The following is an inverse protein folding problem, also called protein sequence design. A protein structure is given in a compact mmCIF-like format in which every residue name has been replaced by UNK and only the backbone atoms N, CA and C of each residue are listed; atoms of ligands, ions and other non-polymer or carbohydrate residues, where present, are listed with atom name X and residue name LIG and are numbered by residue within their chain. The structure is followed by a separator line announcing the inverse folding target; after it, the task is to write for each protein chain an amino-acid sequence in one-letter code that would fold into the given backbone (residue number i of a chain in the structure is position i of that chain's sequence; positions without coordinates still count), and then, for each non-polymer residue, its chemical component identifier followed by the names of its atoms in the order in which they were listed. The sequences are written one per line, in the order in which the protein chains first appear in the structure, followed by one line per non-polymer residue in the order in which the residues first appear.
data_IF_186459177614
#
_entry.id   IF_186459177614
#
_cell.length_a   1.000
_cell.length_b   1.000
_cell.length_c   1.000
_cell.angle_alpha   90.00
_cell.angle_beta   90.00
_cell.angle_gamma   90.00
#
_symmetry.space_group_name_H-M   'P 1'
#
loop_
_entity.id
_entity.type
_entity.pdbx_description
1 polymer ?
#
# COMPACT_ATOMS: atom_id res chain seq x y z
N UNK A 1 -1.92 -0.83 34.67
CA UNK A 1 -0.95 -0.94 33.48
C UNK A 1 -2.07 -0.56 32.07
N UNK A 2 -1.66 0.91 31.80
CA UNK A 2 -2.34 1.41 30.92
C UNK A 2 -1.89 1.06 29.37
N UNK A 3 -2.71 0.79 28.42
CA UNK A 3 -2.26 0.22 27.36
C UNK A 3 -2.39 1.55 26.72
N UNK A 4 -1.48 1.74 26.67
CA UNK A 4 -1.19 2.85 25.43
C UNK A 4 -1.60 2.02 24.03
N UNK A 5 -2.95 2.47 23.52
CA UNK A 5 -3.45 2.19 22.14
C UNK A 5 -2.53 3.38 21.18
N UNK A 6 -1.47 2.81 20.43
CA UNK A 6 -0.73 3.47 19.29
C UNK A 6 -2.18 3.90 18.99
N UNK A 7 -2.76 5.12 18.91
CA UNK A 7 -3.28 5.70 17.80
C UNK A 7 -1.99 6.13 16.52
N UNK A 8 -2.35 5.34 15.41
CA UNK A 8 -1.63 5.80 14.36
C UNK A 8 -1.57 6.85 13.93
N UNK A 9 -0.46 7.80 14.26
CA UNK A 9 -0.52 9.44 13.71
C UNK A 9 -0.59 8.95 12.27
N UNK A 10 -1.63 9.89 11.48
CA UNK A 10 -2.33 10.03 9.93
C UNK A 10 -0.80 10.80 10.11
N UNK A 11 -0.49 10.95 8.64
CA UNK A 11 0.71 11.38 7.94
C UNK A 11 -0.39 11.65 6.02
N UNK A 12 0.51 12.73 6.25
CA UNK A 12 -0.30 13.53 4.88
C UNK A 12 0.94 13.89 4.09
N UNK A 13 1.24 13.57 2.60
CA UNK A 13 2.18 14.26 1.94
C UNK A 13 1.50 15.19 0.69
N UNK A 14 1.92 16.20 0.59
CA UNK A 14 0.87 16.92 -0.57
C UNK A 14 1.99 17.55 -1.67
N UNK A 15 1.55 17.00 -3.09
CA UNK A 15 2.71 16.76 -4.82
C UNK A 15 1.68 17.48 -5.32
N UNK A 16 1.39 19.43 -5.32
CA UNK A 16 -0.36 20.11 -5.97
C UNK A 16 -0.54 19.25 -7.49
N UNK A 17 -1.94 18.05 -8.19
CA UNK A 17 -2.97 18.81 -7.17
C UNK A 17 -3.42 17.10 -6.52
N UNK A 18 -2.27 16.39 -5.92
CA UNK A 18 -2.12 15.25 -5.15
C UNK A 18 -2.26 15.43 -4.12
N UNK A 19 -2.49 14.36 -3.04
CA UNK A 19 -2.27 13.93 -1.98
C UNK A 19 -2.36 12.74 -1.31
N UNK A 20 -1.43 12.26 -0.70
CA UNK A 20 -1.25 10.89 -0.22
C UNK A 20 -1.52 11.10 1.49
N UNK A 21 -2.63 10.47 2.13
CA UNK A 21 -3.22 9.96 3.32
C UNK A 21 -2.48 8.80 4.32
N UNK A 22 -2.48 8.45 5.25
CA UNK A 22 -2.82 7.45 5.91
C UNK A 22 -3.90 7.19 6.59
N UNK A 23 -4.76 8.14 6.93
CA UNK A 23 -5.80 8.16 7.49
C UNK A 23 -7.19 7.75 6.14
N UNK A 24 -7.34 6.09 7.29
CA UNK A 24 -8.25 5.35 6.38
C UNK A 24 -9.68 5.98 6.17
N UNK A 25 -10.25 6.74 6.82
CA UNK A 25 -11.43 7.14 7.23
C UNK A 25 -11.24 8.43 5.67
N UNK A 26 -10.60 8.15 4.92
CA UNK A 26 -10.81 9.41 3.84
C UNK A 26 -11.42 8.23 2.55
N UNK A 27 -10.67 7.01 3.00
CA UNK A 27 -10.78 6.02 1.71
C UNK A 27 -12.41 6.23 1.47
N UNK A 28 -12.89 6.34 0.17
CA UNK A 28 -14.11 5.96 -0.50
C UNK A 28 -14.62 4.50 -0.65
N UNK A 29 -14.83 3.73 0.19
CA UNK A 29 -14.89 2.16 0.41
C UNK A 29 -15.58 1.79 -1.13
N UNK A 30 -16.66 2.36 -1.51
CA UNK A 30 -17.72 2.09 -2.62
C UNK A 30 -16.05 2.25 -4.10
N UNK A 31 -15.50 3.04 -3.81
CA UNK A 31 -14.50 3.08 -5.15
C UNK A 31 -13.64 2.35 -5.11
N UNK A 32 -12.79 1.99 -3.72
CA UNK A 32 -11.92 0.81 -3.83
C UNK A 32 -12.75 -0.64 -4.26
N UNK A 33 -13.97 -0.65 -3.77
CA UNK A 33 -14.25 -1.83 -4.11
C UNK A 33 -14.57 -2.19 -5.28
N UNK A 34 -15.13 -0.96 -6.03
CA UNK A 34 -15.12 -0.79 -7.86
C UNK A 34 -13.89 -1.27 -8.58
N UNK A 35 -12.92 -0.99 -7.82
CA UNK A 35 -11.14 -1.34 -8.47
C UNK A 35 -10.92 -2.70 -8.05
N UNK A 36 -11.28 -3.05 -6.89
CA UNK A 36 -10.73 -4.29 -6.87
C UNK A 36 -12.02 -5.62 -7.68
N UNK A 37 -12.88 -4.84 -7.95
CA UNK A 37 -13.93 -5.61 -9.10
C UNK A 37 -13.34 -5.74 -10.22
N UNK A 38 -12.31 -5.12 -11.06
CA UNK A 38 -11.62 -5.22 -12.09
C UNK A 38 -10.37 -5.99 -12.02
N UNK A 39 -9.79 -6.13 -13.21
CA UNK A 39 -8.34 -6.85 -13.50
C UNK A 39 -7.28 -5.86 -12.91
N UNK A 40 -7.32 -4.70 -12.90
CA UNK A 40 -6.34 -4.07 -12.48
C UNK A 40 -5.42 -4.43 -10.80
N UNK A 41 -6.44 -5.12 -10.15
CA UNK A 41 -6.48 -5.63 -8.61
C UNK A 41 -6.66 -6.95 -8.73
N UNK A 42 -6.08 -7.92 -9.86
CA UNK A 42 -6.31 -9.69 -10.21
C UNK A 42 -6.22 -10.39 -9.01
N UNK A 43 -5.48 -10.25 -8.12
CA UNK A 43 -5.36 -11.13 -6.87
C UNK A 43 -5.77 -10.60 -5.58
N UNK A 44 -6.96 -10.14 -5.54
CA UNK A 44 -8.23 -9.82 -4.74
C UNK A 44 -9.89 -9.37 -5.00
N UNK A 45 -10.69 -9.50 -4.54
CA UNK A 45 -12.01 -9.38 -5.01
C UNK A 45 -12.27 -8.50 -3.68
N UNK A 46 -13.54 -7.39 -4.42
CA UNK A 46 -14.19 -6.60 -3.37
C UNK A 46 -14.89 -7.76 -2.39
N UNK A 47 -15.27 -6.66 -0.99
CA UNK A 47 -15.20 -7.32 -0.01
C UNK A 47 -16.73 -6.56 0.44
N UNK A 48 -17.58 -7.42 1.02
CA UNK A 48 -19.01 -6.20 1.88
C UNK A 48 -18.28 -5.04 2.55
N UNK A 49 -18.68 -3.79 2.51
CA UNK A 49 -18.15 -3.00 2.68
C UNK A 49 -17.89 -2.46 4.49
N UNK A 50 -18.72 -3.29 5.11
CA UNK A 50 -18.44 -3.91 6.70
C UNK A 50 -16.97 -4.34 6.86
N UNK A 51 -16.89 -5.58 5.80
CA UNK A 51 -15.58 -6.38 5.80
C UNK A 51 -14.11 -5.46 5.57
N UNK A 52 -14.62 -4.60 4.31
CA UNK A 52 -13.42 -3.49 3.99
C UNK A 52 -13.18 -2.58 4.99
N UNK A 53 -14.03 -1.72 5.52
CA UNK A 53 -14.15 -1.30 6.91
C UNK A 53 -12.82 -1.39 7.66
N UNK A 54 -13.66 -2.89 7.91
CA UNK A 54 -12.67 -3.58 9.40
C UNK A 54 -10.94 -3.93 8.52
N UNK A 55 -11.16 -4.42 7.97
CA UNK A 55 -9.65 -4.73 6.68
C UNK A 55 -8.91 -3.28 7.10
N UNK A 56 -9.40 -1.86 6.11
CA UNK A 56 -8.60 -0.65 6.42
C UNK A 56 -8.25 -0.55 7.40
N UNK A 57 -9.13 -0.53 8.61
CA UNK A 57 -8.94 -0.17 10.14
C UNK A 57 -7.61 -0.84 10.82
N UNK A 58 -8.09 -2.28 10.70
CA UNK A 58 -6.58 -2.93 10.84
C UNK A 58 -5.81 -3.33 10.21
N UNK A 59 -5.19 -2.19 9.24
CA UNK A 59 -4.08 -2.19 8.27
C UNK A 59 -3.74 -0.65 8.63
N UNK A 60 -2.54 -0.20 7.32
CA UNK A 60 -1.79 0.67 7.66
C UNK A 60 -2.23 1.45 5.94
N UNK A 61 -2.97 2.15 5.57
CA UNK A 61 -3.33 2.27 4.51
C UNK A 61 -2.75 3.75 3.92
N UNK A 62 -2.21 3.84 2.93
CA UNK A 62 -2.23 5.14 2.02
C UNK A 62 -3.02 5.55 0.48
N UNK A 63 -3.89 6.40 1.05
CA UNK A 63 -4.81 6.49 -0.46
C UNK A 63 -4.10 7.64 -0.66
N UNK A 64 -4.00 7.43 -2.21
CA UNK A 64 -3.66 9.00 -3.09
C UNK A 64 -4.42 9.43 -3.68
N UNK A 65 -4.61 10.71 -3.61
CA UNK A 65 -6.52 11.49 -3.98
C UNK A 65 -5.61 12.75 -4.96
N UNK A 66 -6.90 12.52 -6.03
CA UNK A 66 -6.89 13.83 -7.13
C UNK A 66 -7.59 15.08 -6.29
N UNK A 67 -6.53 15.97 -6.31
CA UNK A 67 -7.45 17.36 -5.39
C UNK A 67 -8.13 18.22 -6.55
N UNK A 68 -8.17 17.99 -7.68
CA UNK A 68 -8.26 18.73 -8.64
C UNK A 68 -9.84 18.67 -9.33
N UNK A 69 -10.29 17.59 -8.69
CA UNK A 69 -11.95 17.53 -9.56
C UNK A 69 -12.80 18.30 -8.52
N UNK A 70 -12.57 18.78 -7.95
CA UNK A 70 -13.49 19.66 -6.79
C UNK A 70 -13.93 20.80 -7.63
N UNK A 71 -15.39 21.20 -8.54
CA UNK A 71 -15.67 22.26 -9.00
C UNK A 71 -17.27 22.34 -7.90
N UNK A 72 -17.14 22.00 -6.57
CA UNK A 72 -17.85 22.27 -5.52
C UNK A 72 -16.95 22.93 -4.45
N UNK A 73 -17.27 23.84 -4.39
CA UNK A 73 -16.11 24.75 -2.82
C UNK A 73 -17.15 24.47 -1.46
N UNK A 74 -18.04 22.84 -1.36
CA UNK A 74 -18.36 22.55 -0.27
C UNK A 74 -17.32 22.01 0.43
N UNK A 75 -16.97 21.86 2.11
CA UNK A 75 -16.42 21.19 2.62
C UNK A 75 -16.70 19.83 3.45
N UNK A 76 -15.74 19.10 3.18
CA UNK A 76 -14.54 18.61 2.32
C UNK A 76 -14.75 18.58 1.14
N UNK A 77 -13.36 18.98 0.34
CA UNK A 77 -13.91 19.24 -1.25
C UNK A 77 -13.48 17.25 -1.52
N UNK A 78 -14.45 17.00 -2.08
CA UNK A 78 -14.58 15.82 -2.99
C UNK A 78 -13.35 15.24 -3.49
N UNK A 79 -12.04 14.17 -2.59
CA UNK A 79 -11.08 13.96 -3.50
C UNK A 79 -11.31 12.74 -4.07
N UNK A 80 -10.66 12.31 -5.71
CA UNK A 80 -10.84 11.35 -6.23
C UNK A 80 -9.83 10.74 -5.44
N UNK A 81 -10.20 9.30 -5.44
CA UNK A 81 -8.83 8.40 -4.82
C UNK A 81 -8.18 7.74 -5.96
N UNK A 82 -7.32 7.88 -6.21
CA UNK A 82 -6.21 7.68 -8.03
C UNK A 82 -5.15 6.75 -7.80
N UNK A 83 -5.01 6.22 -5.88
CA UNK A 83 -3.73 5.14 -5.95
C UNK A 83 -4.20 4.94 -4.53
N UNK A 84 -3.74 3.49 -4.65
CA UNK A 84 -3.64 2.75 -3.19
C UNK A 84 -2.73 2.01 -2.88
N UNK A 85 -2.19 1.91 -1.37
CA UNK A 85 -1.28 0.75 -1.08
C UNK A 85 -1.91 0.59 0.32
N UNK A 86 -1.48 -0.44 0.65
CA UNK A 86 -1.83 -1.06 1.58
C UNK A 86 -0.45 -2.25 2.72
N UNK A 87 -0.60 -1.93 3.95
CA UNK A 87 0.46 -2.53 4.94
C UNK A 87 -0.20 -3.66 5.77
N UNK A 88 -0.48 -4.42 5.80
CA UNK A 88 -0.79 -5.70 6.69
C UNK A 88 0.71 -5.89 8.00
N UNK A 89 0.40 -4.90 8.91
CA UNK A 89 1.51 -4.98 10.04
C UNK A 89 1.14 -5.08 11.15
N UNK A 90 1.94 -4.88 12.35
CA UNK A 90 1.74 -4.99 13.79
C UNK A 90 2.38 -3.62 14.37
N UNK A 91 2.84 -2.54 12.95
CA UNK A 91 2.89 -1.19 13.53
C UNK A 91 4.02 -1.08 14.50
N UNK A 92 4.92 -2.58 14.52
CA UNK A 92 5.99 -2.31 15.00
C UNK A 92 7.68 -2.85 14.44
N UNK A 93 6.75 -4.66 14.50
CA UNK A 93 8.38 -5.69 14.10
C UNK A 93 8.06 -5.45 12.76
N UNK A 94 7.02 -5.40 12.08
CA UNK A 94 6.62 -6.21 10.68
C UNK A 94 5.98 -5.75 9.90
N UNK A 95 5.80 -5.85 8.18
CA UNK A 95 4.97 -5.06 7.71
C UNK A 95 5.17 -5.80 6.09
N UNK A 96 4.26 -6.04 5.52
CA UNK A 96 3.76 -6.70 4.55
C UNK A 96 3.24 -5.97 3.92
N UNK A 97 3.42 -5.57 2.54
CA UNK A 97 2.64 -4.23 1.85
C UNK A 97 2.36 -4.99 0.42
N UNK A 98 0.79 -4.69 0.52
CA UNK A 98 -0.03 -5.37 -0.51
C UNK A 98 -1.17 -4.20 -1.37
N UNK A 99 -1.62 -4.80 -1.97
CA UNK A 99 -3.14 -3.66 -2.71
C UNK A 99 -2.15 -2.75 -3.43
N UNK A 100 -1.36 -2.41 -3.89
CA UNK A 100 -0.46 -1.18 -4.67
C UNK A 100 -0.98 -1.27 -5.73
N UNK A 101 -1.57 0.22 -6.33
CA UNK A 101 -1.95 0.35 -7.72
C UNK A 101 -2.09 1.83 -7.58
N UNK A 102 -1.88 2.44 -9.24
CA UNK A 102 -2.64 3.68 -9.32
C UNK A 102 -3.51 3.36 -10.78
N UNK A 103 -4.48 4.21 -11.10
CA UNK A 103 -5.26 4.09 -12.00
C UNK A 103 -4.56 4.00 -13.36
N UNK A 104 -4.96 3.89 -13.91
CA UNK A 104 -4.43 3.75 -15.60
C UNK A 104 -4.29 5.32 -15.84
N UNK A 105 -5.45 6.43 -15.81
CA UNK A 105 -5.50 7.73 -16.22
C UNK A 105 -3.95 8.47 -15.04
N UNK A 106 -3.95 7.53 -14.33
CA UNK A 106 -2.83 8.52 -13.25
C UNK A 106 -1.33 8.21 -13.23
N UNK A 107 -1.29 7.12 -14.47
CA UNK A 107 0.00 6.41 -14.40
C UNK A 107 0.82 7.64 -15.49
N UNK A 108 2.41 7.64 -15.29
CA UNK A 108 3.34 8.10 -15.96
C UNK A 108 3.41 9.36 -15.64
N UNK A 109 2.91 9.71 -14.54
CA UNK A 109 3.58 10.62 -13.59
C UNK A 109 3.95 10.92 -12.19
N UNK A 110 4.85 9.56 -12.19
CA UNK A 110 5.71 9.25 -10.93
C UNK A 110 4.81 9.28 -9.90
N UNK A 111 3.59 9.12 -9.68
CA UNK A 111 2.96 9.09 -8.71
C UNK A 111 2.66 7.25 -8.05
N UNK A 112 2.94 6.27 -8.36
CA UNK A 112 3.35 5.32 -8.48
C UNK A 112 4.67 5.10 -7.43
N UNK A 113 5.88 5.67 -7.94
CA UNK A 113 6.78 5.72 -7.35
C UNK A 113 6.58 6.81 -5.65
N UNK A 114 5.80 7.56 -6.25
CA UNK A 114 5.84 8.73 -4.56
C UNK A 114 5.34 8.02 -3.90
N UNK A 115 4.17 7.28 -4.22
CA UNK A 115 2.93 6.42 -3.17
C UNK A 115 4.27 5.70 -2.47
N UNK A 116 5.01 5.05 -3.16
CA UNK A 116 6.03 3.79 -2.50
C UNK A 116 7.01 4.40 -1.67
N UNK A 117 7.44 5.38 -1.73
CA UNK A 117 8.38 6.37 -1.05
C UNK A 117 7.72 6.53 0.35
N UNK A 118 6.51 7.21 0.30
CA UNK A 118 5.95 7.20 0.94
C UNK A 118 5.29 6.46 1.99
N UNK A 119 5.57 4.83 2.00
CA UNK A 119 5.76 3.41 2.43
C UNK A 119 7.31 3.47 3.02
N UNK A 120 7.62 3.61 2.58
CA UNK A 120 9.25 3.66 2.88
C UNK A 120 9.63 4.68 4.18
N UNK A 121 8.71 6.00 4.10
CA UNK A 121 9.15 7.15 5.00
C UNK A 121 8.54 6.67 6.18
N UNK A 122 7.05 6.01 6.26
CA UNK A 122 6.90 5.32 7.57
C UNK A 122 7.31 4.20 8.10
N UNK A 123 7.88 3.55 7.41
CA UNK A 123 8.55 2.55 7.58
C UNK A 123 10.15 2.72 8.39
N UNK A 124 10.67 3.82 7.64
CA UNK A 124 11.96 4.31 8.56
C UNK A 124 11.78 5.02 9.72
N UNK A 125 10.22 4.95 9.64
CA UNK A 125 10.20 5.69 11.27
C UNK A 125 9.53 4.72 11.88
N UNK A 126 9.40 3.53 12.02
CA UNK A 126 9.76 2.38 12.95
C UNK A 126 11.11 1.81 13.43
N UNK A 127 11.29 2.03 14.36
CA UNK A 127 12.74 2.03 15.04
C UNK A 127 13.05 -0.09 15.30
N UNK A 128 11.77 -0.91 15.43
CA UNK A 128 12.22 -1.67 15.96
C UNK A 128 11.79 -2.76 14.32
N UNK A 129 11.33 -2.20 13.21
CA UNK A 129 11.18 -2.65 11.89
C UNK A 129 11.99 -4.00 11.71
N UNK A 130 11.70 -5.28 11.63
CA UNK A 130 12.80 -6.57 11.53
C UNK A 130 12.37 -6.61 10.25
N UNK A 131 11.10 -6.43 9.51
CA UNK A 131 11.31 -7.18 8.08
C UNK A 131 9.64 -6.69 7.30
N UNK A 132 10.38 -5.77 6.33
CA UNK A 132 9.15 -5.65 4.88
C UNK A 132 9.28 -6.42 4.39
N UNK A 133 7.89 -6.85 3.62
CA UNK A 133 7.78 -7.48 2.52
C UNK A 133 6.65 -7.40 1.62
N UNK A 134 6.89 -7.95 -0.18
CA UNK A 134 5.64 -8.37 -0.75
C UNK A 134 6.18 -9.11 -1.30
N UNK A 135 5.04 -9.16 -2.15
CA UNK A 135 4.55 -10.85 -2.96
C UNK A 135 4.32 -9.99 -4.17
N UNK A 136 5.52 -10.57 -5.42
CA UNK A 136 5.13 -10.12 -6.95
C UNK A 136 4.94 -11.20 -7.98
N UNK A 137 3.92 -11.50 -8.76
CA UNK A 137 4.35 -12.27 -9.93
C UNK A 137 4.58 -11.40 -11.26
N UNK A 138 4.81 -10.03 -10.98
CA UNK A 138 5.39 -9.67 -12.28
C UNK A 138 6.80 -9.02 -12.03
N UNK A 139 7.74 -10.03 -12.05
CA UNK A 139 9.04 -9.73 -11.66
C UNK A 139 10.02 -8.93 -12.87
N UNK A 140 10.05 -8.38 -14.17
CA UNK A 140 10.37 -7.92 -15.01
C UNK A 140 10.11 -6.23 -14.61
N UNK A 141 9.03 -6.10 -14.30
CA UNK A 141 8.73 -4.59 -13.79
C UNK A 141 8.55 -4.51 -12.33
N UNK A 142 8.39 -5.24 -11.49
CA UNK A 142 8.16 -5.00 -9.86
C UNK A 142 9.09 -4.90 -8.89
N UNK A 143 10.20 -6.09 -9.20
CA UNK A 143 11.03 -6.27 -9.23
C UNK A 143 12.57 -5.27 -8.84
N UNK A 144 12.52 -4.58 -10.09
CA UNK A 144 13.65 -3.31 -10.24
C UNK A 144 13.12 -1.95 -9.78
N UNK A 145 11.47 -2.21 -9.52
CA UNK A 145 11.16 -0.75 -8.70
C UNK A 145 10.83 -0.59 -7.51
N UNK A 146 10.85 -1.89 -6.81
CA UNK A 146 11.04 -1.91 -5.31
C UNK A 146 12.48 -2.17 -5.08
N UNK A 147 13.17 -2.45 -6.04
CA UNK A 147 14.63 -2.01 -5.32
C UNK A 147 14.78 -0.97 -5.34
N UNK A 148 14.53 -0.30 -6.44
CA UNK A 148 14.99 1.15 -6.51
C UNK A 148 14.61 1.73 -5.58
N UNK A 149 12.97 1.81 -5.05
CA UNK A 149 12.42 2.88 -4.27
C UNK A 149 12.27 2.25 -2.97
N UNK A 150 12.40 1.16 -2.67
CA UNK A 150 12.67 0.47 -1.16
C UNK A 150 13.82 0.11 -1.02
N UNK A 151 14.68 -0.29 -1.62
CA UNK A 151 16.01 -0.72 -1.61
C UNK A 151 15.96 -2.45 -1.17
N UNK A 152 14.69 -3.12 -1.25
CA UNK A 152 14.20 -4.55 -1.28
C UNK A 152 15.03 -5.58 -1.94
N UNK A 153 15.60 -6.69 -1.55
CA UNK A 153 16.27 -7.89 -2.01
C UNK A 153 15.36 -8.96 -2.16
N UNK A 154 15.42 -10.00 -3.28
CA UNK A 154 14.92 -10.86 -3.69
C UNK A 154 15.36 -11.84 -2.61
N UNK A 155 14.31 -12.69 -2.03
CA UNK A 155 14.58 -13.76 -1.20
C UNK A 155 13.69 -14.95 -1.90
N UNK A 156 14.77 -15.38 -3.07
CA UNK A 156 14.64 -17.14 -3.23
C UNK A 156 14.56 -18.31 -2.41
N UNK A 157 13.44 -18.85 -2.43
CA UNK A 157 13.72 -20.32 -2.05
C UNK A 157 14.85 -21.32 -2.69
N UNK A 158 15.93 -21.63 -1.91
CA UNK A 158 16.96 -22.09 -2.32
C UNK A 158 16.08 -23.79 -2.67
N UNK A 159 15.94 -24.16 -3.90
CA UNK A 159 15.02 -25.40 -4.16
C UNK A 159 15.45 -26.81 -3.30
N UNK A 160 15.11 -27.08 -2.25
CA UNK A 160 15.05 -28.29 -1.58
C UNK A 160 13.81 -29.43 -2.07
N UNK A 161 14.32 -30.26 -2.64
CA UNK A 161 13.52 -30.93 -2.69
C UNK A 161 12.57 -31.54 -2.16
N UNK A 162 11.75 -31.57 -2.82
CA UNK A 162 10.71 -31.85 -1.78
C UNK A 162 9.07 -31.33 -1.61
N UNK A 163 7.71 -31.46 -2.50
CA UNK A 163 6.76 -31.49 -1.82
C UNK A 163 5.97 -30.42 -2.15
N UNK A 164 5.47 -30.07 -3.41
CA UNK A 164 4.55 -29.06 -4.15
C UNK A 164 3.84 -28.13 -3.08
N UNK A 165 4.12 -26.95 -3.67
CA UNK A 165 3.36 -25.53 -3.53
C UNK A 165 3.71 -24.98 -4.59
N UNK A 166 3.35 -25.01 -5.83
CA UNK A 166 3.79 -24.33 -7.41
C UNK A 166 3.30 -22.69 -6.98
N UNK A 167 4.05 -21.83 -6.61
CA UNK A 167 4.19 -20.40 -6.74
C UNK A 167 5.24 -19.97 -6.89
N UNK A 168 5.11 -19.33 -8.23
CA UNK A 168 6.67 -18.58 -7.97
C UNK A 168 6.44 -17.17 -7.26
N UNK A 169 6.50 -17.16 -5.69
CA UNK A 169 6.54 -16.07 -5.40
C UNK A 169 8.24 -15.32 -4.74
N UNK A 170 8.50 -14.27 -5.46
CA UNK A 170 9.26 -13.45 -5.14
C UNK A 170 8.66 -13.06 -3.60
N UNK A 171 9.51 -13.13 -2.67
CA UNK A 171 10.04 -12.23 -1.59
C UNK A 171 10.81 -11.01 -1.51
N UNK A 172 10.85 -10.24 -1.32
CA UNK A 172 11.18 -9.04 -1.52
C UNK A 172 11.35 -8.70 -0.15
N UNK A 173 12.60 -8.38 0.55
CA UNK A 173 12.43 -8.09 1.91
C UNK A 173 13.60 -6.96 1.97
N UNK A 174 13.80 -5.87 2.79
CA UNK A 174 14.73 -4.85 3.25
C UNK A 174 15.10 -5.62 5.10
N UNK A 175 15.88 -5.93 5.19
CA UNK A 175 16.69 -6.26 6.15
C UNK A 175 17.22 -5.04 6.73
N UNK A 176 17.05 -4.49 8.12
CA UNK A 176 17.93 -3.37 8.48
C UNK A 176 18.63 -4.51 9.44
N UNK A 177 20.11 -3.98 9.22
CA UNK A 177 20.87 -5.09 9.81
C UNK A 177 21.25 -3.93 11.20
#
# INVERSE_FOLDING_TARGET
METTKHTPLHRTWTREPYLISTDPSLIPISDLNAIFATNLVYWADPLPENIMRETLTNSLCFGLYDTSTTSDPSPPPAMKLAGFARCVTDFTTFSYLTDVYVLPSYQGAGLGKWLVKCVGEVHDXMPYLRRSMLFTSDWERSVPFYEEVLGMQIVQRKNGXGGGWAGDYAEVGAGVS
#
